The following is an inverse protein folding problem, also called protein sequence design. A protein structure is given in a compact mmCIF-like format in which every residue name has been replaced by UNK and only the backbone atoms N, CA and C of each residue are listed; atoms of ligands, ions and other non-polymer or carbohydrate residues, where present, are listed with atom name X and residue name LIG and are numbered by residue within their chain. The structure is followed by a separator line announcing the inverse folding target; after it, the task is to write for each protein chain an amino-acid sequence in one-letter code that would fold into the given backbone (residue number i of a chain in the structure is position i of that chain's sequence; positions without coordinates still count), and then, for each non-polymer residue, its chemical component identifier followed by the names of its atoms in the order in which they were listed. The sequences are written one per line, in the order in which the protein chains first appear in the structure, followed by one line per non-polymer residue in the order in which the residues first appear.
data_IF_149003371054
#
_entry.id   IF_149003371054
#
_cell.length_a   1.000
_cell.length_b   1.000
_cell.length_c   1.000
_cell.angle_alpha   90.00
_cell.angle_beta   90.00
_cell.angle_gamma   90.00
#
_symmetry.space_group_name_H-M   'P 1'
#
loop_
_entity.id
_entity.type
_entity.pdbx_description
1 polymer ?
#
# COMPACT_ATOMS: atom_id res chain seq x y z
N UNK A 1 -5.59 44.94 2.23
CA UNK A 1 -4.97 43.70 2.69
C UNK A 1 -3.39 44.42 1.63
N UNK A 2 -2.53 44.49 2.30
CA UNK A 2 -1.13 44.14 2.50
C UNK A 2 -0.77 43.82 0.94
N UNK A 3 0.03 44.78 0.16
CA UNK A 3 0.63 44.22 -1.20
C UNK A 3 1.32 43.39 -0.82
N UNK A 4 1.07 42.34 -0.85
CA UNK A 4 2.15 41.03 -1.12
C UNK A 4 3.26 41.56 -2.14
N UNK A 5 4.18 40.91 -1.65
CA UNK A 5 5.60 40.88 -2.32
C UNK A 5 5.75 39.75 -3.06
N UNK A 6 5.56 39.33 -4.44
CA UNK A 6 5.75 38.02 -4.90
C UNK A 6 6.60 37.91 -5.82
N UNK A 7 7.60 36.85 -6.20
CA UNK A 7 8.48 36.52 -7.62
C UNK A 7 7.62 35.99 -8.20
N UNK A 8 7.74 35.80 -9.39
CA UNK A 8 7.60 34.55 -10.31
C UNK A 8 9.15 34.13 -11.12
N UNK A 9 9.35 33.16 -10.93
CA UNK A 9 10.60 32.59 -10.79
C UNK A 9 10.73 31.88 -12.02
N UNK A 10 11.25 32.13 -13.40
CA UNK A 10 11.40 31.79 -14.75
C UNK A 10 9.87 32.34 -15.65
N UNK A 11 10.24 32.26 -16.97
CA UNK A 11 9.46 33.26 -17.78
C UNK A 11 9.11 32.21 -18.99
N UNK A 12 7.63 31.78 -18.32
CA UNK A 12 6.92 30.84 -19.67
C UNK A 12 5.19 31.22 -19.57
N UNK A 13 4.64 30.25 -20.19
CA UNK A 13 3.31 29.84 -19.80
C UNK A 13 2.71 30.56 -18.87
N UNK A 14 3.03 29.36 -17.88
CA UNK A 14 2.63 29.34 -16.53
C UNK A 14 2.64 30.90 -15.77
N UNK A 15 3.89 31.26 -15.84
CA UNK A 15 4.18 33.18 -15.47
C UNK A 15 3.37 33.72 -16.18
N UNK A 16 2.66 33.59 -17.40
CA UNK A 16 1.93 34.69 -17.77
C UNK A 16 0.46 34.59 -17.66
N UNK A 17 -0.02 33.37 -16.76
CA UNK A 17 -1.00 32.55 -16.25
C UNK A 17 -1.19 33.46 -15.08
N UNK A 18 -0.14 33.37 -14.00
CA UNK A 18 -0.14 33.85 -12.88
C UNK A 18 0.16 35.00 -12.42
N UNK A 19 0.53 36.28 -13.87
CA UNK A 19 0.46 37.46 -13.70
C UNK A 19 -1.00 37.95 -13.38
N UNK A 20 -1.75 36.63 -14.04
CA UNK A 20 -3.41 37.48 -13.99
C UNK A 20 -3.90 37.36 -12.64
N UNK A 21 -3.06 36.42 -11.39
CA UNK A 21 -3.18 36.49 -10.08
C UNK A 21 -2.64 37.26 -9.59
N UNK A 22 -1.09 37.39 -10.06
CA UNK A 22 0.01 38.42 -9.14
C UNK A 22 0.29 39.46 -10.54
N UNK A 23 -0.18 40.46 -10.34
CA UNK A 23 -0.02 41.26 -11.13
C UNK A 23 0.94 42.11 -10.88
N UNK A 24 1.41 42.43 -10.24
CA UNK A 24 2.43 43.52 -9.37
C UNK A 24 3.79 42.51 -9.45
N UNK A 25 3.77 40.91 -9.19
CA UNK A 25 5.16 40.26 -8.98
C UNK A 25 5.59 40.46 -10.15
N UNK A 26 7.36 40.77 -9.13
CA UNK A 26 8.87 40.45 -9.99
C UNK A 26 8.93 39.35 -10.54
N UNK A 27 9.34 39.40 -11.77
CA UNK A 27 9.62 38.23 -12.83
C UNK A 27 11.40 38.27 -12.45
N UNK A 28 11.72 36.87 -12.10
CA UNK A 28 12.95 36.36 -11.91
C UNK A 28 13.19 35.40 -12.59
N UNK A 29 14.88 35.14 -13.18
CA UNK A 29 15.75 34.10 -13.92
C UNK A 29 16.78 33.86 -13.15
N UNK A 30 17.72 33.28 -13.61
CA UNK A 30 19.25 33.10 -13.16
C UNK A 30 19.55 33.93 -13.56
N UNK A 31 19.36 34.61 -14.93
CA UNK A 31 20.62 35.63 -15.88
C UNK A 31 20.05 36.98 -15.96
N UNK A 32 18.54 36.84 -15.65
CA UNK A 32 17.72 38.09 -15.84
C UNK A 32 17.12 38.47 -17.52
N UNK A 33 17.24 39.52 -17.72
CA UNK A 33 16.96 40.14 -19.22
C UNK A 33 15.70 39.26 -20.23
N UNK A 34 15.10 38.12 -19.54
CA UNK A 34 14.16 37.49 -20.53
C UNK A 34 12.77 38.52 -20.08
N UNK A 35 11.67 38.65 -21.44
CA UNK A 35 11.15 39.32 -21.69
C UNK A 35 9.49 39.00 -21.12
N UNK A 36 8.91 39.29 -20.85
CA UNK A 36 7.49 38.59 -20.77
C UNK A 36 6.00 40.02 -20.29
N UNK A 37 5.26 39.73 -21.54
CA UNK A 37 4.25 40.68 -21.34
C UNK A 37 4.81 42.29 -21.03
N UNK A 38 5.95 42.45 -21.34
CA UNK A 38 6.56 43.84 -21.51
C UNK A 38 7.11 43.97 -20.58
N UNK A 39 7.37 43.09 -19.92
CA UNK A 39 8.44 42.79 -18.39
C UNK A 39 9.83 42.06 -18.44
N UNK A 40 11.10 42.71 -18.32
CA UNK A 40 12.13 42.04 -18.28
C UNK A 40 12.09 41.55 -16.76
N UNK A 41 12.50 40.29 -16.76
CA UNK A 41 13.16 39.34 -16.01
C UNK A 41 14.35 40.01 -15.36
N UNK A 42 14.42 40.49 -14.18
CA UNK A 42 15.82 40.36 -13.36
C UNK A 42 16.32 39.09 -12.85
N UNK A 43 17.82 39.63 -12.78
CA UNK A 43 18.76 38.25 -12.69
C UNK A 43 18.65 37.85 -10.72
N UNK A 44 18.86 36.73 -10.72
CA UNK A 44 18.54 36.71 -8.58
C UNK A 44 20.15 37.45 -8.24
N UNK A 45 20.77 37.59 -8.65
CA UNK A 45 21.83 38.34 -7.99
C UNK A 45 21.52 39.77 -7.79
N UNK A 46 20.56 40.51 -8.41
CA UNK A 46 19.96 41.65 -8.92
C UNK A 46 18.76 41.86 -7.75
N UNK A 47 18.00 40.34 -7.06
CA UNK A 47 17.43 40.11 -6.24
C UNK A 47 18.09 40.12 -4.75
N UNK A 48 19.26 39.50 -4.93
CA UNK A 48 20.24 39.15 -3.69
C UNK A 48 20.55 40.81 -3.49
N UNK A 49 21.05 41.65 -3.91
CA UNK A 49 21.23 42.93 -3.82
C UNK A 49 20.41 43.79 -3.48
N UNK A 50 18.87 43.84 -4.27
CA UNK A 50 18.08 44.19 -3.26
C UNK A 50 17.12 43.97 -2.00
N UNK A 51 17.56 42.67 -1.27
CA UNK A 51 17.28 42.34 0.00
C UNK A 51 16.22 41.18 -0.45
N UNK A 52 16.52 39.97 -0.43
CA UNK A 52 15.65 39.01 -0.19
C UNK A 52 14.59 39.14 0.60
N UNK A 53 14.38 39.65 1.67
CA UNK A 53 13.84 39.69 3.13
C UNK A 53 12.74 39.97 2.65
N UNK A 54 12.73 41.41 1.44
CA UNK A 54 11.18 42.16 0.91
C UNK A 54 10.22 41.15 0.66
N UNK A 55 10.69 40.06 -0.18
CA UNK A 55 9.84 39.22 -0.74
C UNK A 55 8.95 38.41 0.44
N UNK A 56 7.41 38.38 0.26
CA UNK A 56 6.35 36.95 0.97
C UNK A 56 6.95 36.04 0.48
N UNK A 57 6.93 35.78 -0.88
CA UNK A 57 7.08 34.31 -1.78
C UNK A 57 7.40 34.24 -3.22
N UNK A 58 8.33 33.55 -2.86
CA UNK A 58 9.20 32.97 -4.63
C UNK A 58 8.07 31.81 -5.26
N UNK A 59 7.37 31.75 -6.50
CA UNK A 59 6.73 30.55 -7.00
C UNK A 59 8.02 30.81 -8.22
N UNK A 60 8.07 29.23 -8.13
CA UNK A 60 9.12 28.51 -9.18
C UNK A 60 8.09 28.25 -10.51
N UNK A 61 8.20 28.67 -11.20
CA UNK A 61 7.18 28.49 -12.35
C UNK A 61 7.85 27.50 -13.61
N UNK A 62 8.61 26.72 -13.22
CA UNK A 62 9.16 25.58 -13.96
C UNK A 62 9.03 24.09 -13.44
N UNK A 63 9.19 23.33 -14.09
CA UNK A 63 9.40 21.73 -13.75
C UNK A 63 10.60 21.34 -12.94
N UNK A 64 11.44 22.04 -13.46
CA UNK A 64 12.65 22.03 -12.30
C UNK A 64 12.83 22.44 -11.23
N UNK A 65 11.81 21.98 -10.46
CA UNK A 65 11.58 22.82 -9.02
C UNK A 65 13.17 22.15 -8.15
N UNK A 66 13.45 20.91 -7.98
CA UNK A 66 14.38 20.78 -7.13
C UNK A 66 15.81 21.81 -7.34
N UNK A 67 16.21 21.78 -8.51
CA UNK A 67 17.51 22.42 -8.80
C UNK A 67 17.16 24.11 -8.52
N UNK A 68 15.60 24.33 -8.88
CA UNK A 68 16.30 25.66 -8.94
C UNK A 68 15.79 26.37 -7.23
N UNK A 69 14.62 25.61 -6.31
CA UNK A 69 14.96 25.70 -5.11
C UNK A 69 16.31 25.65 -3.98
N UNK A 70 16.87 24.46 -5.16
CA UNK A 70 18.51 24.51 -4.02
C UNK A 70 18.90 26.02 -4.46
N UNK A 71 19.09 26.09 -5.96
CA UNK A 71 19.84 27.62 -6.32
C UNK A 71 19.19 28.96 -5.48
N UNK A 72 18.03 28.68 -5.23
CA UNK A 72 17.46 29.80 -4.36
C UNK A 72 17.54 30.00 -3.20
N UNK A 73 18.39 28.60 -2.60
CA UNK A 73 18.57 28.36 -0.81
C UNK A 73 20.39 28.85 -1.20
N UNK A 74 20.77 28.29 -1.91
CA UNK A 74 22.16 28.66 -1.94
C UNK A 74 22.71 30.05 -2.13
N UNK A 75 21.33 30.98 -2.60
CA UNK A 75 21.33 32.39 -2.87
C UNK A 75 20.79 33.05 -1.85
N UNK A 76 20.34 32.28 -0.67
CA UNK A 76 19.84 32.73 0.56
C UNK A 76 18.75 32.87 0.88
N UNK A 77 17.90 32.37 -0.27
CA UNK A 77 16.43 32.35 0.06
C UNK A 77 15.57 31.38 1.01
N UNK A 78 15.17 31.65 2.20
CA UNK A 78 14.53 31.17 2.97
C UNK A 78 13.52 29.90 2.20
N UNK A 79 13.46 28.80 2.97
CA UNK A 79 12.65 27.20 2.45
C UNK A 79 11.37 28.06 2.76
N UNK A 80 10.59 28.58 3.60
CA UNK A 80 9.37 28.76 3.82
C UNK A 80 8.89 29.75 3.18
N UNK A 81 9.52 30.35 2.52
CA UNK A 81 9.08 31.78 1.46
C UNK A 81 9.28 30.86 -0.28
N UNK A 82 9.48 29.57 -0.46
CA UNK A 82 9.82 28.94 -1.81
C UNK A 82 8.73 28.01 -2.02
N UNK A 83 8.12 28.74 -2.92
CA UNK A 83 6.57 27.84 -3.30
C UNK A 83 6.99 27.22 -5.15
N UNK A 84 6.02 26.12 -5.30
CA UNK A 84 5.98 26.18 -7.72
C UNK A 84 5.01 26.46 -7.20
N UNK A 85 4.76 25.86 -8.73
CA UNK A 85 3.43 25.48 -9.80
C UNK A 85 3.19 24.39 -9.71
N UNK A 86 2.86 23.68 -9.03
CA UNK A 86 2.62 21.89 -9.71
C UNK A 86 1.34 21.49 -10.93
N UNK A 87 2.18 21.63 -11.99
CA UNK A 87 1.33 21.22 -13.36
C UNK A 87 0.51 20.54 -13.35
N UNK A 88 1.06 19.60 -12.27
CA UNK A 88 -0.28 18.10 -12.16
C UNK A 88 -1.70 18.50 -11.28
N UNK A 89 -1.29 19.38 -10.32
CA UNK A 89 -2.81 19.60 -9.35
C UNK A 89 -3.08 20.75 -10.03
N UNK A 90 -2.07 21.77 -10.83
CA UNK A 90 -2.66 23.23 -11.05
C UNK A 90 -2.64 23.48 -9.97
N UNK A 91 -2.05 23.90 -8.96
CA UNK A 91 -2.07 24.94 -7.65
C UNK A 91 -0.70 24.73 -7.42
N UNK A 92 -0.22 26.25 -6.58
CA UNK A 92 0.59 26.80 -6.27
C UNK A 92 1.01 25.78 -4.71
N UNK A 93 1.99 24.96 -4.60
CA UNK A 93 2.45 24.04 -3.68
C UNK A 93 3.70 25.08 -2.65
N UNK A 94 3.25 24.91 -1.64
CA UNK A 94 4.83 25.07 -0.91
C UNK A 94 5.99 24.12 -0.74
N UNK A 95 7.08 24.81 -0.96
CA UNK A 95 8.52 23.76 -1.03
C UNK A 95 8.64 22.73 0.09
N UNK A 96 8.34 23.87 1.44
CA UNK A 96 8.86 22.93 2.38
C UNK A 96 7.64 21.73 2.93
N UNK A 97 6.36 21.49 2.25
CA UNK A 97 5.47 20.76 2.38
C UNK A 97 5.73 19.55 1.69
N UNK A 98 6.41 19.89 0.32
CA UNK A 98 6.67 18.94 -0.91
C UNK A 98 8.50 18.21 -0.75
N UNK A 99 8.91 18.83 0.56
CA UNK A 99 10.17 18.18 0.79
C UNK A 99 10.43 16.67 0.78
N UNK A 100 10.99 15.67 -0.09
CA UNK A 100 10.68 14.01 0.45
C UNK A 100 11.73 14.02 1.90
N UNK A 101 11.22 13.62 2.80
CA UNK A 101 11.83 12.97 4.17
C UNK A 101 13.60 12.88 4.10
N UNK A 102 14.31 13.16 4.43
CA UNK A 102 15.90 12.33 4.70
C UNK A 102 15.67 11.19 5.57
N UNK A 103 16.28 10.21 4.99
CA UNK A 103 16.08 8.75 5.92
C UNK A 103 17.70 8.58 6.32
N UNK A 104 17.35 8.36 7.39
CA UNK A 104 18.80 7.78 8.11
C UNK A 104 18.71 6.53 8.01
N UNK A 105 19.75 5.79 7.52
CA UNK A 105 20.29 4.37 7.19
C UNK A 105 20.54 4.06 9.13
N UNK A 106 20.91 4.75 9.81
CA UNK A 106 21.55 4.12 11.06
C UNK A 106 20.40 3.88 11.75
N UNK A 107 18.76 4.18 11.61
CA UNK A 107 17.99 3.59 11.92
C UNK A 107 17.02 3.07 10.82
N UNK A 108 17.52 2.21 10.28
CA UNK A 108 17.00 1.54 9.01
C UNK A 108 17.21 -0.46 9.54
N UNK A 109 16.09 -1.10 9.55
CA UNK A 109 15.98 -2.10 9.84
C UNK A 109 16.32 -2.76 8.08
N UNK A 110 17.17 -3.47 7.70
CA UNK A 110 17.40 -4.08 6.00
C UNK A 110 16.59 -5.78 6.35
N UNK A 111 15.63 -5.53 5.51
CA UNK A 111 14.93 -7.45 6.12
C UNK A 111 14.77 -8.30 4.74
N UNK A 112 15.53 -9.04 4.48
CA UNK A 112 16.26 -10.07 3.65
C UNK A 112 14.67 -11.13 3.41
N UNK A 113 14.02 -10.50 2.02
CA UNK A 113 12.94 -11.20 1.60
C UNK A 113 13.85 -12.71 0.70
N UNK A 114 14.08 -13.79 0.99
CA UNK A 114 14.65 -14.51 0.00
C UNK A 114 14.17 -15.81 -0.38
N UNK A 115 13.56 -15.58 -1.51
CA UNK A 115 12.57 -15.84 -2.85
C UNK A 115 12.98 -17.76 -3.31
N UNK A 116 14.29 -18.21 -2.54
CA UNK A 116 14.40 -19.62 -2.15
C UNK A 116 13.62 -20.46 -1.50
N UNK A 117 13.34 -19.94 -0.03
CA UNK A 117 12.13 -20.06 0.89
C UNK A 117 10.85 -19.50 1.08
N UNK A 118 11.13 -18.11 0.82
CA UNK A 118 9.52 -17.74 0.73
C UNK A 118 9.00 -17.34 -0.89
N UNK A 119 7.82 -18.29 -1.17
CA UNK A 119 6.85 -18.13 -2.15
C UNK A 119 6.58 -16.79 -2.35
N UNK A 120 6.41 -16.09 -3.62
CA UNK A 120 6.07 -15.25 -3.98
C UNK A 120 4.68 -15.04 -4.00
N UNK A 121 4.13 -15.04 -2.57
CA UNK A 121 2.62 -14.85 -2.63
C UNK A 121 2.11 -14.58 -1.37
N UNK A 122 1.11 -14.13 -1.08
CA UNK A 122 0.35 -13.55 0.40
C UNK A 122 0.54 -13.70 1.70
N UNK A 123 1.53 -14.50 1.63
CA UNK A 123 2.16 -15.09 3.04
C UNK A 123 3.84 -13.77 3.28
N UNK A 124 3.74 -13.46 1.89
CA UNK A 124 4.59 -12.16 2.14
C UNK A 124 3.76 -10.86 3.48
N UNK A 125 2.11 -10.89 3.47
CA UNK A 125 1.59 -10.19 5.20
C UNK A 125 2.38 -10.72 6.33
N UNK A 126 1.77 -12.14 6.59
CA UNK A 126 2.83 -12.75 7.68
C UNK A 126 4.65 -12.04 7.95
N UNK A 127 5.02 -12.61 6.59
CA UNK A 127 6.61 -12.03 7.18
C UNK A 127 6.89 -10.28 7.17
N UNK A 128 5.68 -9.60 6.31
CA UNK A 128 6.08 -7.98 6.87
C UNK A 128 5.78 -7.99 8.31
N UNK A 129 4.98 -8.53 9.23
CA UNK A 129 4.51 -8.35 10.61
C UNK A 129 5.14 -8.86 11.13
N UNK A 130 6.17 -9.96 11.17
CA UNK A 130 7.31 -10.49 12.00
C UNK A 130 8.22 -9.46 11.56
N UNK A 131 8.59 -9.12 10.34
CA UNK A 131 9.86 -8.11 9.86
C UNK A 131 9.22 -6.65 10.82
N UNK A 132 8.09 -6.22 11.01
CA UNK A 132 7.80 -4.76 11.82
C UNK A 132 7.89 -5.18 13.06
N UNK A 133 7.61 -6.11 13.96
CA UNK A 133 7.62 -6.40 15.32
C UNK A 133 9.28 -6.01 15.26
N UNK A 134 9.74 -7.23 14.31
CA UNK A 134 11.66 -6.81 14.78
C UNK A 134 11.97 -5.49 14.85
N UNK A 135 11.60 -4.71 14.17
CA UNK A 135 11.80 -3.32 13.72
C UNK A 135 11.45 -2.56 14.79
N UNK A 136 10.10 -2.73 15.47
CA UNK A 136 9.42 -2.07 16.53
C UNK A 136 10.58 -2.15 17.80
N UNK A 137 10.98 -3.99 17.85
CA UNK A 137 11.71 -4.15 19.34
C UNK A 137 13.22 -3.92 19.39
N UNK A 138 14.03 -3.61 18.47
CA UNK A 138 14.54 -3.08 17.48
C UNK A 138 14.64 -1.02 18.10
N UNK A 139 13.57 -0.51 18.21
CA UNK A 139 13.55 0.75 18.28
C UNK A 139 14.01 1.49 17.41
N UNK A 140 14.10 0.83 16.11
CA UNK A 140 14.42 1.61 14.69
C UNK A 140 13.28 2.38 13.68
N UNK A 141 13.46 2.79 13.17
CA UNK A 141 12.29 4.02 12.87
C UNK A 141 11.52 3.35 10.90
N UNK A 142 12.49 2.36 10.52
CA UNK A 142 12.34 2.54 9.17
C UNK A 142 12.77 1.09 9.17
N UNK A 143 12.60 0.35 7.70
CA UNK A 143 12.04 -0.86 7.01
C UNK A 143 13.06 -0.39 5.76
N UNK A 144 13.95 -1.45 5.08
CA UNK A 144 14.33 -1.56 3.68
C UNK A 144 13.78 -2.90 3.78
N UNK A 145 12.96 -3.15 2.10
CA UNK A 145 13.14 -4.82 2.00
C UNK A 145 13.96 -5.09 0.94
N UNK A 146 14.98 -5.97 1.14
CA UNK A 146 15.90 -6.71 0.19
C UNK A 146 15.37 -8.19 -0.22
N UNK A 147 14.57 -8.27 -1.82
CA UNK A 147 14.08 -9.26 -2.17
C UNK A 147 15.36 -9.81 -2.81
N UNK A 148 15.73 -10.95 -2.81
CA UNK A 148 16.39 -11.69 -3.31
C UNK A 148 16.30 -12.68 -3.78
N UNK A 149 16.76 -13.19 -5.26
CA UNK A 149 16.15 -14.28 -5.88
C UNK A 149 16.72 -15.56 -5.48
N UNK A 150 16.41 -16.99 -5.90
CA UNK A 150 16.65 -18.07 -5.31
C UNK A 150 17.62 -18.97 -5.93
N UNK A 151 17.99 -18.03 -7.17
CA UNK A 151 18.91 -18.05 -8.36
C UNK A 151 20.74 -17.64 -7.94
N UNK A 152 21.05 -18.36 -8.19
CA UNK A 152 23.19 -17.81 -8.00
C UNK A 152 23.18 -18.10 -9.24
N UNK A 153 23.98 -16.97 -9.69
CA UNK A 153 25.05 -17.33 -11.56
C UNK A 153 25.68 -17.92 -11.42
N UNK A 154 25.81 -18.78 -10.24
CA UNK A 154 27.25 -20.14 -10.24
C UNK A 154 26.01 -21.35 -10.14
N UNK A 155 24.81 -21.51 -10.05
CA UNK A 155 24.05 -22.08 -10.05
C UNK A 155 24.13 -23.44 -11.19
N UNK A 156 24.55 -24.33 -11.16
CA UNK A 156 24.67 -25.09 -12.68
C UNK A 156 23.09 -25.77 -13.33
N UNK A 157 21.91 -25.88 -12.23
CA UNK A 157 20.79 -26.14 -12.65
C UNK A 157 19.68 -24.69 -11.99
N UNK A 158 18.36 -24.26 -11.94
CA UNK A 158 17.93 -23.67 -11.21
C UNK A 158 16.46 -24.07 -11.70
N UNK A 159 15.22 -24.37 -10.99
CA UNK A 159 14.31 -24.45 -11.11
C UNK A 159 12.98 -23.89 -10.51
N UNK A 160 12.55 -23.32 -11.10
CA UNK A 160 11.01 -22.41 -10.64
C UNK A 160 10.04 -23.86 -10.49
N UNK A 161 9.71 -24.60 -9.12
CA UNK A 161 9.26 -25.72 -8.97
C UNK A 161 8.00 -25.66 -8.77
N UNK A 162 7.13 -24.04 -8.05
CA UNK A 162 6.37 -23.54 -7.81
C UNK A 162 5.48 -22.69 -9.13
N UNK A 163 6.30 -21.78 -9.47
CA UNK A 163 5.13 -20.80 -10.75
C UNK A 163 6.17 -20.45 -11.44
N UNK A 164 6.10 -20.69 -13.02
CA UNK A 164 7.22 -20.43 -14.56
C UNK A 164 8.19 -19.09 -14.12
N UNK A 165 8.96 -19.16 -14.60
CA UNK A 165 9.38 -17.90 -13.85
C UNK A 165 9.00 -16.31 -14.29
N UNK A 166 8.14 -16.36 -15.29
CA UNK A 166 7.56 -14.88 -15.51
C UNK A 166 6.62 -14.70 -14.49
N UNK A 167 5.73 -15.63 -14.54
CA UNK A 167 4.69 -15.42 -13.02
C UNK A 167 5.33 -15.41 -11.66
N UNK A 168 6.52 -16.08 -11.70
CA UNK A 168 7.35 -15.62 -10.46
C UNK A 168 7.47 -14.04 -10.35
N UNK A 169 8.10 -13.60 -11.59
CA UNK A 169 8.58 -12.44 -11.54
C UNK A 169 7.37 -11.56 -11.45
N UNK A 170 6.12 -11.52 -11.84
CA UNK A 170 4.74 -11.02 -12.26
C UNK A 170 4.19 -10.96 -10.74
N UNK A 171 4.26 -12.04 -9.75
CA UNK A 171 3.93 -12.35 -8.59
C UNK A 171 4.83 -11.29 -7.37
N UNK A 172 6.43 -11.42 -7.66
CA UNK A 172 6.88 -10.38 -6.61
C UNK A 172 7.05 -8.94 -7.34
N UNK A 173 6.15 -8.58 -8.25
CA UNK A 173 6.20 -7.15 -8.29
C UNK A 173 4.94 -6.64 -8.52
N UNK A 174 3.63 -7.83 -8.26
CA UNK A 174 2.28 -7.28 -7.91
C UNK A 174 1.56 -7.90 -6.66
N UNK A 175 2.39 -8.61 -5.59
CA UNK A 175 2.24 -8.96 -4.65
C UNK A 175 3.08 -8.53 -3.68
N UNK A 176 4.07 -9.75 -3.86
CA UNK A 176 5.48 -9.08 -2.55
C UNK A 176 5.72 -7.48 -2.49
N UNK A 177 5.77 -7.32 -3.64
CA UNK A 177 6.61 -5.84 -3.23
C UNK A 177 5.77 -5.17 -2.97
N UNK A 178 4.09 -5.12 -3.48
CA UNK A 178 3.17 -3.96 -3.22
C UNK A 178 2.64 -4.37 -1.50
N UNK A 179 2.93 -5.27 -1.06
CA UNK A 179 2.58 -5.79 0.44
C UNK A 179 3.65 -5.37 0.89
N UNK A 180 4.90 -5.19 0.83
CA UNK A 180 6.31 -4.11 1.62
C UNK A 180 5.79 -2.71 1.55
N UNK A 181 5.78 -2.39 0.49
CA UNK A 181 5.09 -1.02 -0.16
C UNK A 181 4.35 -0.30 0.85
N UNK A 182 3.32 -1.48 0.89
CA UNK A 182 2.03 -0.85 2.16
C UNK A 182 2.33 -0.79 3.58
N UNK A 183 3.51 -0.94 3.84
CA UNK A 183 4.08 -0.98 5.27
C UNK A 183 4.39 0.83 5.40
N UNK A 184 3.77 1.39 6.45
CA UNK A 184 4.08 2.61 6.91
C UNK A 184 5.35 2.77 7.11
N UNK A 185 6.50 2.56 7.85
CA UNK A 185 7.76 2.54 8.19
C UNK A 185 8.75 1.78 6.82
N UNK A 186 7.99 1.59 5.99
CA UNK A 186 8.89 1.22 4.90
C UNK A 186 9.12 2.80 3.98
N UNK A 187 10.51 2.82 3.77
CA UNK A 187 11.13 3.25 3.18
C UNK A 187 12.12 3.10 1.51
N UNK A 188 12.04 1.64 1.40
CA UNK A 188 12.33 1.20 -0.11
C UNK A 188 12.23 -0.25 0.08
N UNK A 189 11.99 -1.08 -1.01
CA UNK A 189 12.19 -2.32 -1.69
C UNK A 189 12.98 -2.38 -2.65
N UNK A 190 13.98 -3.13 -2.31
CA UNK A 190 15.19 -3.54 -3.83
C UNK A 190 14.70 -5.15 -4.29
N UNK A 191 14.65 -5.00 -5.25
CA UNK A 191 15.09 -6.16 -6.22
C UNK A 191 16.04 -6.68 -6.63
N UNK A 192 16.82 -7.35 -6.13
CA UNK A 192 18.13 -7.96 -6.71
C UNK A 192 18.12 -9.10 -8.01
N UNK A 193 19.14 -8.67 -9.04
CA UNK A 193 19.20 -9.58 -10.00
C UNK A 193 19.64 -10.78 -9.69
N UNK A 194 20.87 -10.68 -8.56
CA UNK A 194 21.49 -12.27 -8.27
C UNK A 194 21.80 -12.33 -7.14
N UNK A 195 21.78 -13.51 -6.49
CA UNK A 195 22.18 -13.29 -4.96
C UNK A 195 23.57 -12.65 -4.54
N UNK A 196 24.29 -13.18 -5.20
CA UNK A 196 25.91 -12.76 -5.18
C UNK A 196 25.77 -10.83 -4.86
N UNK A 197 24.59 -9.88 -5.59
CA UNK A 197 24.55 -8.82 -4.96
C UNK A 197 24.26 -8.31 -3.49
N UNK A 198 24.23 -9.13 -2.88
CA UNK A 198 23.39 -9.16 -1.38
C UNK A 198 24.39 -8.78 -0.59
N UNK A 199 25.47 -8.79 -0.58
CA UNK A 199 26.51 -8.51 -0.22
C UNK A 199 27.05 -7.37 -0.29
N UNK A 200 27.13 -6.44 -1.49
CA UNK A 200 27.22 -5.13 -1.76
C UNK A 200 26.23 -4.63 -1.10
N UNK A 201 25.08 -4.89 -1.28
CA UNK A 201 24.12 -4.09 -0.68
C UNK A 201 23.71 -4.18 0.43
N UNK A 202 23.99 -5.35 1.27
CA UNK A 202 23.76 -5.46 2.64
C UNK A 202 25.30 -5.69 3.96
N UNK A 203 26.16 -5.69 3.02
CA UNK A 203 27.99 -6.04 3.83
C UNK A 203 27.89 -4.83 4.81
N UNK A 204 27.62 -3.46 4.61
CA UNK A 204 28.03 -2.31 5.54
C UNK A 204 26.56 -1.75 6.23
N UNK A 205 25.77 -2.61 6.13
CA UNK A 205 24.16 -2.18 7.27
C UNK A 205 24.44 -2.69 8.51
N UNK A 206 24.16 -2.00 9.07
CA UNK A 206 24.15 -2.34 10.68
C UNK A 206 23.00 -3.06 11.02
N UNK A 207 21.60 -3.11 10.52
CA UNK A 207 20.58 -3.72 11.30
C UNK A 207 20.15 -4.55 9.89
N UNK A 208 20.23 -5.45 10.08
CA UNK A 208 19.61 -6.58 9.02
C UNK A 208 18.67 -7.49 10.06
N UNK A 209 17.86 -8.44 9.00
CA UNK A 209 16.89 -9.08 9.51
C UNK A 209 17.07 -9.87 8.23
N UNK A 210 16.96 -11.72 8.70
CA UNK A 210 17.52 -11.99 9.68
C UNK A 210 18.99 -11.87 10.49
N UNK A 211 19.58 -11.55 11.13
CA UNK A 211 20.61 -11.02 11.02
C UNK A 211 22.03 -12.37 11.30
N UNK A 212 21.32 -13.43 11.16
CA UNK A 212 21.94 -14.68 10.60
C UNK A 212 22.51 -14.78 9.18
N UNK A 213 21.58 -14.00 8.56
CA UNK A 213 22.18 -14.29 6.98
C UNK A 213 23.36 -13.47 6.55
N UNK A 214 24.37 -12.70 6.78
CA UNK A 214 25.35 -12.50 5.95
C UNK A 214 26.11 -13.28 6.69
N UNK A 215 26.22 -14.28 7.51
CA UNK A 215 26.98 -15.40 7.76
C UNK A 215 26.36 -16.84 7.32
N UNK A 216 25.46 -16.91 6.71
CA UNK A 216 24.52 -18.25 5.85
C UNK A 216 24.17 -18.04 4.77
N UNK A 217 24.20 -17.09 4.04
CA UNK A 217 24.11 -16.46 2.94
C UNK A 217 22.10 -17.32 2.39
N UNK A 218 21.87 -17.27 3.29
CA UNK A 218 20.26 -17.59 3.51
C UNK A 218 19.35 -17.25 4.46
N UNK A 219 18.21 -16.74 3.84
CA UNK A 219 17.49 -16.31 5.26
C UNK A 219 16.49 -16.99 5.37
N UNK A 220 14.88 -16.51 5.97
CA UNK A 220 14.16 -17.56 7.12
C UNK A 220 12.99 -17.71 6.20
N UNK A 221 11.99 -18.42 6.76
CA UNK A 221 10.61 -18.18 6.61
C UNK A 221 10.19 -18.15 7.41
N UNK A 222 9.34 -17.02 7.72
CA UNK A 222 8.22 -16.74 8.68
C UNK A 222 6.94 -16.81 8.75
N UNK A 223 6.01 -17.50 9.32
CA UNK A 223 5.19 -17.56 9.68
C UNK A 223 4.10 -17.01 10.91
N UNK A 224 2.78 -16.17 10.31
CA UNK A 224 2.47 -15.16 11.96
C UNK A 224 2.91 -16.00 13.11
N UNK A 225 3.03 -17.37 13.67
CA UNK A 225 3.30 -18.03 14.61
C UNK A 225 4.23 -17.64 15.68
N UNK A 226 5.38 -17.08 14.38
CA UNK A 226 6.76 -16.43 14.89
C UNK A 226 6.34 -15.18 15.72
N UNK A 227 4.95 -14.54 15.61
CA UNK A 227 4.81 -13.13 16.19
C UNK A 227 4.39 -13.71 18.07
N UNK A 228 3.92 -14.84 18.38
CA UNK A 228 4.19 -15.20 19.84
C UNK A 228 5.68 -15.33 20.62
N UNK A 229 6.47 -15.01 20.05
CA UNK A 229 7.54 -14.77 20.61
C UNK A 229 7.86 -12.82 20.94
N UNK A 230 7.25 -12.52 20.14
CA UNK A 230 7.61 -10.82 20.98
C UNK A 230 6.29 -10.79 21.62
N UNK A 231 7.19 -9.88 22.83
CA UNK A 231 6.21 -9.20 24.29
C UNK A 231 5.09 -8.30 23.19
N UNK A 232 3.96 -8.05 23.72
CA UNK A 232 2.86 -7.23 23.48
C UNK A 232 2.89 -7.46 22.04
N UNK A 233 2.05 -8.31 21.50
CA UNK A 233 1.64 -8.90 20.07
C UNK A 233 0.95 -7.39 19.36
N UNK A 234 -0.09 -7.12 20.18
CA UNK A 234 -0.88 -5.90 19.85
C UNK A 234 -0.42 -4.82 18.83
N UNK A 235 0.54 -4.15 20.30
CA UNK A 235 1.50 -3.35 19.80
C UNK A 235 2.05 -3.28 18.60
N UNK A 236 2.98 -4.46 18.67
CA UNK A 236 3.96 -5.06 17.63
C UNK A 236 3.05 -5.36 16.45
N UNK A 237 1.84 -5.56 15.82
CA UNK A 237 1.26 -5.58 14.71
C UNK A 237 1.61 -4.14 13.60
N UNK A 238 1.92 -4.96 12.47
CA UNK A 238 2.08 -4.21 11.30
C UNK A 238 0.96 -3.62 11.02
N UNK A 239 0.35 -2.41 10.68
CA UNK A 239 -0.41 -1.66 9.83
C UNK A 239 -0.17 -0.86 8.59
N UNK A 240 -1.01 -1.72 7.58
CA UNK A 240 -0.95 -1.63 6.36
C UNK A 240 -1.41 0.19 5.96
N UNK A 241 -0.39 1.11 5.41
CA UNK A 241 -0.62 1.87 4.89
C UNK A 241 -1.36 2.09 4.06
N UNK A 242 -2.60 2.58 3.53
CA UNK A 242 -3.80 3.05 2.77
C UNK A 242 -3.29 3.68 1.80
N UNK A 243 -2.59 4.24 -0.02
CA UNK A 243 -2.31 5.13 -0.74
C UNK A 243 -3.82 6.22 -0.74
N UNK A 244 -3.72 7.39 -0.67
CA UNK A 244 -4.42 8.53 -0.75
C UNK A 244 -4.95 8.39 -1.80
N UNK A 245 -3.96 8.57 -2.96
CA UNK A 245 -4.34 8.18 -4.52
C UNK A 245 -5.40 6.86 -4.56
N UNK A 246 -5.11 6.06 -4.15
CA UNK A 246 -5.86 4.60 -3.68
C UNK A 246 -7.43 4.78 -3.34
N UNK A 247 -7.42 5.55 -2.23
CA UNK A 247 -8.45 5.93 -2.02
C UNK A 247 -9.66 6.93 -2.39
N UNK A 248 -8.80 7.97 -2.96
CA UNK A 248 -9.28 8.57 -4.20
C UNK A 248 -10.06 7.85 -5.50
N UNK A 249 -9.30 6.84 -6.02
CA UNK A 249 -9.92 5.80 -6.83
C UNK A 249 -11.36 5.37 -6.38
N UNK A 250 -11.34 5.08 -4.87
CA UNK A 250 -12.09 4.73 -4.47
C UNK A 250 -13.33 5.09 -4.22
N UNK A 251 -13.17 6.26 -3.76
CA UNK A 251 -14.21 7.59 -3.40
C UNK A 251 -14.93 8.30 -5.15
N UNK A 252 -14.17 7.98 -6.06
CA UNK A 252 -14.16 8.16 -7.29
C UNK A 252 -15.65 7.42 -8.09
N UNK A 253 -15.28 5.81 -7.85
CA UNK A 253 -15.88 4.58 -8.06
C UNK A 253 -17.49 4.85 -7.45
N UNK A 254 -16.91 4.86 -6.01
CA UNK A 254 -18.32 4.83 -5.08
C UNK A 254 -19.24 6.04 -5.80
N UNK A 255 -18.69 7.37 -6.20
CA UNK A 255 -19.38 8.48 -6.39
C UNK A 255 -19.90 8.45 -8.27
N UNK A 256 -19.31 7.70 -8.74
CA UNK A 256 -19.88 7.60 -9.98
C UNK A 256 -21.07 6.44 -10.39
N UNK A 257 -21.70 5.84 -9.10
CA UNK A 257 -22.71 4.85 -8.93
C UNK A 257 -23.20 5.84 -8.30
N UNK A 258 -23.69 7.25 -7.70
CA UNK A 258 -24.33 7.45 -6.86
C UNK A 258 -24.47 7.03 -5.32
N UNK A 259 -23.35 6.58 -4.82
CA UNK A 259 -23.81 5.39 -3.49
C UNK A 259 -22.89 6.24 -2.21
N UNK A 260 -22.59 7.19 -1.96
CA UNK A 260 -21.86 7.76 -1.34
C UNK A 260 -22.30 7.68 0.45
N UNK A 261 -24.10 7.87 0.28
CA UNK A 261 -24.62 7.00 1.36
C UNK A 261 -24.71 5.76 1.48
N UNK A 262 -23.80 5.02 1.17
CA UNK A 262 -24.15 2.81 0.64
C UNK A 262 -22.99 2.61 1.53
N UNK A 263 -23.37 1.40 2.36
CA UNK A 263 -22.59 0.85 2.78
C UNK A 263 -21.96 -0.10 1.63
N UNK A 264 -20.06 0.49 2.12
CA UNK A 264 -20.01 -0.55 0.77
C UNK A 264 -19.67 -2.04 1.47
N UNK A 265 -19.59 -3.47 1.10
CA UNK A 265 -19.25 -4.37 0.94
C UNK A 265 -18.82 -4.54 -0.07
N UNK A 266 -17.50 -5.81 0.42
CA UNK A 266 -16.70 -6.44 -0.67
C UNK A 266 -16.42 -7.58 -0.39
N UNK A 267 -16.35 -8.39 -1.57
CA UNK A 267 -16.18 -10.20 -1.55
C UNK A 267 -15.03 -10.43 -2.25
N UNK A 268 -14.35 -11.26 -1.62
CA UNK A 268 -13.03 -11.84 -2.06
C UNK A 268 -13.00 -13.07 -2.25
N UNK A 269 -13.11 -13.74 -3.76
CA UNK A 269 -13.55 -14.87 -3.77
C UNK A 269 -12.25 -15.66 -4.15
N UNK A 270 -12.13 -17.33 -4.30
CA UNK A 270 -10.94 -17.91 -4.16
C UNK A 270 -11.19 -18.79 -5.54
N UNK A 271 -10.06 -18.73 -6.47
CA UNK A 271 -10.55 -19.67 -7.99
C UNK A 271 -8.79 -19.78 -8.54
N UNK A 272 -8.22 -21.32 -7.89
CA UNK A 272 -6.86 -21.81 -8.29
C UNK A 272 -7.53 -23.06 -8.35
N UNK A 273 -6.26 -23.69 -9.57
CA UNK A 273 -6.32 -25.30 -9.71
C UNK A 273 -5.41 -25.60 -8.93
N UNK A 274 -4.47 -25.28 -8.17
CA UNK A 274 -3.87 -25.65 -6.44
C UNK A 274 -4.93 -25.45 -5.55
N UNK A 275 -5.42 -26.83 -5.22
CA UNK A 275 -6.33 -27.36 -4.32
C UNK A 275 -7.31 -26.69 -4.37
N UNK A 276 -8.50 -27.17 -5.53
CA UNK A 276 -9.64 -26.22 -6.34
C UNK A 276 -10.50 -26.86 -4.72
N UNK A 277 -10.59 -27.71 -4.32
CA UNK A 277 -11.69 -27.91 -2.81
C UNK A 277 -11.88 -27.02 -1.56
N UNK A 278 -10.87 -26.01 -2.34
CA UNK A 278 -11.18 -24.50 -1.34
C UNK A 278 -11.15 -23.58 -2.34
N UNK A 279 -11.63 -23.48 -3.58
CA UNK A 279 -12.15 -22.91 -4.29
C UNK A 279 -13.53 -21.94 -3.78
N UNK A 280 -14.08 -20.84 -3.71
CA UNK A 280 -15.51 -20.57 -3.42
C UNK A 280 -16.36 -20.98 -4.25
N UNK A 281 -17.26 -21.70 -3.45
CA UNK A 281 -18.99 -22.08 -4.24
C UNK A 281 -19.37 -20.18 -4.91
N UNK A 282 -19.92 -20.41 -6.34
CA UNK A 282 -20.31 -18.74 -6.35
C UNK A 282 -22.03 -18.18 -5.83
N UNK A 283 -22.42 -19.87 -6.23
CA UNK A 283 -23.71 -19.73 -6.38
C UNK A 283 -24.60 -19.36 -4.73
N UNK A 284 -24.08 -19.75 -3.89
CA UNK A 284 -24.73 -19.27 -2.22
C UNK A 284 -24.23 -17.87 -2.17
N UNK A 285 -23.16 -17.12 -2.46
CA UNK A 285 -22.63 -15.79 -2.39
C UNK A 285 -23.57 -15.11 -3.80
N UNK A 286 -24.37 -15.51 -4.81
CA UNK A 286 -24.81 -14.50 -5.70
C UNK A 286 -26.57 -14.98 -5.14
N UNK A 287 -27.12 -16.15 -4.58
CA UNK A 287 -28.01 -15.90 -3.60
C UNK A 287 -28.25 -14.77 -3.15
N UNK A 288 -27.10 -14.35 -2.22
CA UNK A 288 -27.08 -13.76 -0.54
C UNK A 288 -26.81 -12.24 -1.52
N UNK A 289 -25.98 -11.77 -2.28
CA UNK A 289 -25.87 -11.01 -2.59
C UNK A 289 -27.05 -10.37 -3.39
N UNK A 290 -27.95 -11.21 -4.22
CA UNK A 290 -29.12 -10.61 -5.06
C UNK A 290 -30.38 -10.38 -3.84
N UNK A 291 -30.45 -10.51 -2.65
CA UNK A 291 -31.01 -10.23 -1.61
C UNK A 291 -30.57 -8.85 -0.78
N UNK A 292 -29.66 -8.34 -1.05
CA UNK A 292 -28.87 -7.94 -0.37
C UNK A 292 -30.09 -6.21 -0.84
N UNK A 293 -30.47 -5.52 0.18
CA UNK A 293 -30.86 -4.19 -0.26
C UNK A 293 -29.98 -3.24 -0.89
N UNK A 294 -29.87 -3.44 -2.01
CA UNK A 294 -29.40 -2.48 -3.07
C UNK A 294 -29.39 -0.70 -2.76
N UNK A 295 -30.28 -0.31 -1.52
CA UNK A 295 -30.44 0.68 -0.95
C UNK A 295 -29.68 1.37 -0.22
N UNK A 296 -29.32 0.46 0.55
CA UNK A 296 -28.51 0.13 1.89
C UNK A 296 -27.06 -0.29 1.31
N UNK A 297 -26.78 -1.21 0.66
CA UNK A 297 -25.68 -1.61 0.53
C UNK A 297 -25.05 -1.77 -1.13
N UNK A 298 -23.67 -1.47 -0.90
CA UNK A 298 -23.14 -1.70 -2.97
C UNK A 298 -22.06 -2.53 -2.63
N UNK A 299 -22.34 -3.49 -3.18
CA UNK A 299 -21.32 -5.09 -3.58
C UNK A 299 -20.50 -4.68 -4.40
N UNK A 300 -19.12 -4.88 -4.23
CA UNK A 300 -18.11 -5.32 -4.91
C UNK A 300 -17.34 -6.34 -5.16
N UNK A 301 -17.61 -6.90 -6.34
CA UNK A 301 -16.43 -8.60 -5.90
C UNK A 301 -15.20 -7.87 -6.53
N UNK A 302 -14.39 -8.96 -5.96
CA UNK A 302 -12.68 -9.00 -6.10
C UNK A 302 -12.79 -10.83 -6.37
N UNK A 303 -12.81 -11.12 -7.79
CA UNK A 303 -12.40 -12.07 -8.19
C UNK A 303 -10.83 -12.66 -8.17
N UNK A 304 -10.17 -13.78 -8.19
CA UNK A 304 -9.66 -14.36 -8.14
C UNK A 304 -8.23 -13.58 -9.25
N UNK A 305 -6.99 -13.52 -8.94
CA UNK A 305 -6.05 -12.60 -10.11
C UNK A 305 -6.37 -14.03 -11.45
N UNK A 306 -6.37 -14.43 -11.48
CA UNK A 306 -6.51 -15.84 -12.65
C UNK A 306 -7.36 -15.10 -13.38
N UNK A 307 -8.54 -15.40 -12.89
CA UNK A 307 -9.88 -15.50 -13.50
C UNK A 307 -10.26 -13.69 -13.50
N UNK A 308 -9.82 -12.49 -13.17
CA UNK A 308 -10.83 -11.03 -13.19
C UNK A 308 -10.36 -10.74 -14.61
N UNK A 309 -10.07 -11.10 -15.45
CA UNK A 309 -10.87 -10.86 -17.24
C UNK A 309 -11.50 -11.51 -17.69
N UNK A 310 -12.39 -13.08 -17.09
CA UNK A 310 -12.94 -13.63 -17.42
C UNK A 310 -14.18 -13.07 -17.71
N UNK A 311 -15.18 -13.69 -18.25
CA UNK A 311 -16.33 -12.80 -18.19
C UNK A 311 -17.13 -12.87 -16.60
N UNK A 312 -17.96 -11.41 -16.60
CA UNK A 312 -18.63 -11.35 -15.14
C UNK A 312 -19.38 -13.23 -14.69
N UNK A 313 -19.09 -13.52 -13.48
CA UNK A 313 -20.18 -14.19 -13.14
C UNK A 313 -21.50 -13.71 -11.77
N UNK A 314 -21.23 -12.83 -11.61
CA UNK A 314 -22.36 -11.68 -11.32
C UNK A 314 -23.99 -11.10 -11.72
N UNK A 315 -24.79 -10.54 -11.19
CA UNK A 315 -25.27 -9.87 -12.02
C UNK A 315 -25.24 -8.35 -12.12
N UNK A 316 -25.69 -7.64 -12.80
CA UNK A 316 -25.09 -6.45 -13.76
C UNK A 316 -25.21 -5.46 -12.73
N UNK A 317 -26.08 -5.88 -11.45
CA UNK A 317 -26.03 -5.38 -10.35
C UNK A 317 -25.10 -5.45 -9.13
N UNK A 318 -24.41 -5.94 -9.62
CA UNK A 318 -22.98 -6.10 -8.56
C UNK A 318 -21.66 -5.68 -9.42
N UNK A 319 -20.98 -4.78 -8.48
CA UNK A 319 -19.40 -4.11 -9.61
C UNK A 319 -18.26 -5.46 -9.10
N UNK A 320 -18.32 -6.06 -10.62
CA UNK A 320 -16.97 -6.96 -10.50
C UNK A 320 -15.87 -6.14 -10.76
N UNK A 321 -14.72 -5.85 -9.87
CA UNK A 321 -13.49 -4.70 -10.25
C UNK A 321 -12.12 -5.61 -10.30
N UNK A 322 -12.10 -6.26 -11.65
CA UNK A 322 -10.61 -6.62 -12.12
C UNK A 322 -9.36 -6.25 -11.66
N UNK A 323 -9.68 -4.74 -11.54
CA UNK A 323 -8.52 -3.72 -11.16
C UNK A 323 -7.77 -4.17 -9.80
N UNK A 324 -8.94 -4.24 -8.95
CA UNK A 324 -8.27 -3.88 -7.52
C UNK A 324 -7.78 -6.22 -7.11
N UNK A 325 -8.53 -6.54 -8.63
CA UNK A 325 -7.81 -8.28 -8.08
C UNK A 325 -6.21 -8.46 -8.37
N UNK A 326 -5.52 -7.51 -9.60
CA UNK A 326 -4.30 -7.22 -9.74
C UNK A 326 -3.58 -6.30 -9.37
N UNK A 327 -4.40 -5.34 -8.47
CA UNK A 327 -3.13 -3.86 -8.15
C UNK A 327 -3.75 -4.27 -5.85
N UNK A 328 -2.67 -4.59 -5.73
CA UNK A 328 -2.83 -4.69 -4.09
C UNK A 328 -3.14 -3.10 -3.51
N UNK A 329 -2.91 -2.29 -3.49
CA UNK A 329 -2.95 -0.86 -3.17
C UNK A 329 -4.51 -0.52 -3.25
N UNK A 330 -5.07 -0.54 -4.74
CA UNK A 330 -6.33 -0.40 -4.63
C UNK A 330 -7.09 -1.80 -3.67
N UNK A 331 -6.70 -2.84 -3.55
CA UNK A 331 -7.48 -3.59 -3.04
C UNK A 331 -7.49 -3.45 -1.64
N UNK A 332 -6.66 -2.81 -0.85
CA UNK A 332 -6.48 -2.38 0.49
C UNK A 332 -7.21 -1.42 0.31
N UNK A 333 -7.45 -0.47 -0.21
CA UNK A 333 -8.22 0.84 0.06
C UNK A 333 -9.79 0.32 -0.24
N UNK A 334 -9.90 -0.45 -1.23
CA UNK A 334 -11.42 -1.23 -0.88
C UNK A 334 -11.80 -1.79 0.02
N UNK A 335 -10.82 -2.46 0.82
CA UNK A 335 -10.68 -2.99 2.27
C UNK A 335 -10.95 -2.11 3.33
N UNK A 336 -9.92 -0.75 3.17
CA UNK A 336 -10.21 0.13 4.08
C UNK A 336 -11.95 1.14 4.50
N UNK A 337 -12.31 0.71 2.92
CA UNK A 337 -13.43 1.51 2.98
C UNK A 337 -14.61 0.53 3.15
N UNK A 338 -14.45 -0.82 2.66
CA UNK A 338 -15.47 -1.28 3.19
C UNK A 338 -15.96 -1.19 4.32
N UNK A 339 -17.81 -1.31 4.85
CA UNK A 339 -18.54 -1.47 5.96
C UNK A 339 -18.23 -3.20 6.40
N UNK A 340 -18.34 -3.93 5.59
CA UNK A 340 -17.60 -5.36 6.01
C UNK A 340 -17.03 -6.36 4.80
N UNK A 341 -16.09 -6.92 4.88
CA UNK A 341 -15.32 -7.37 3.54
C UNK A 341 -15.21 -8.95 4.11
N UNK A 342 -15.75 -9.67 3.26
CA UNK A 342 -16.04 -10.69 2.97
C UNK A 342 -15.42 -11.72 2.04
N UNK A 343 -14.66 -12.91 2.21
CA UNK A 343 -13.78 -13.79 2.19
C UNK A 343 -13.62 -15.12 2.00
N UNK A 344 -13.45 -16.03 1.13
CA UNK A 344 -13.12 -17.50 1.32
C UNK A 344 -11.78 -17.00 2.06
N UNK A 345 -11.26 -18.41 2.56
CA UNK A 345 -9.84 -18.14 3.03
C UNK A 345 -8.71 -18.36 1.92
N UNK A 346 -8.09 -17.55 1.90
CA UNK A 346 -7.38 -16.90 0.82
C UNK A 346 -6.52 -16.10 1.20
N UNK A 347 -4.99 -16.36 0.51
CA UNK A 347 -3.88 -15.16 0.66
C UNK A 347 -4.46 -13.96 1.01
N UNK A 348 -4.87 -13.02 -0.46
CA UNK A 348 -5.48 -11.55 -0.02
C UNK A 348 -6.31 -11.21 1.49
N UNK A 349 -7.00 -12.02 1.50
CA UNK A 349 -7.81 -12.22 2.77
C UNK A 349 -7.17 -12.01 4.42
N UNK A 350 -6.25 -12.24 3.98
CA UNK A 350 -5.02 -11.94 5.42
C UNK A 350 -4.85 -10.83 5.64
N UNK A 351 -5.06 -9.54 4.69
CA UNK A 351 -4.40 -8.73 4.83
C UNK A 351 -5.90 -7.67 5.36
N UNK A 352 -6.74 -7.81 6.33
CA UNK A 352 -7.95 -7.47 6.96
C UNK A 352 -7.50 -7.12 8.45
N UNK A 353 -6.34 -8.19 8.96
CA UNK A 353 -5.97 -7.98 10.28
C UNK A 353 -5.33 -7.02 10.02
N UNK A 354 -4.42 -6.20 9.24
CA UNK A 354 -3.42 -6.04 9.48
C UNK A 354 -3.93 -4.28 8.98
N UNK A 355 -5.31 -3.83 8.84
CA UNK A 355 -5.73 -2.49 8.01
C UNK A 355 -6.43 -2.20 9.02
N UNK A 356 -6.20 -0.91 10.28
CA UNK A 356 -6.47 -0.66 11.18
C UNK A 356 -8.73 -0.19 10.66
N UNK A 357 -9.49 -0.92 12.29
CA UNK A 357 -10.65 -0.89 11.78
C UNK A 357 -11.53 -1.39 10.92
N UNK A 358 -10.55 -2.41 10.36
CA UNK A 358 -11.03 -3.11 9.27
C UNK A 358 -12.20 -4.28 9.95
N UNK A 359 -13.24 -4.27 9.37
CA UNK A 359 -14.17 -5.68 9.52
C UNK A 359 -14.44 -6.40 8.63
N UNK A 360 -14.27 -7.69 8.99
CA UNK A 360 -14.26 -8.78 8.03
C UNK A 360 -14.83 -10.11 8.54
N UNK A 361 -15.60 -10.53 7.27
CA UNK A 361 -16.15 -12.42 7.73
C UNK A 361 -15.72 -12.96 6.66
N UNK A 362 -15.06 -14.07 7.23
CA UNK A 362 -13.37 -15.02 6.54
C UNK A 362 -14.16 -16.31 6.72
N UNK A 363 -14.50 -17.18 5.82
CA UNK A 363 -15.42 -18.67 5.72
C UNK A 363 -13.24 -19.56 5.49
N UNK A 364 -13.02 -19.98 6.44
CA UNK A 364 -12.00 -21.41 6.62
C UNK A 364 -12.78 -21.97 7.21
N UNK A 365 -13.35 -23.03 6.26
CA UNK A 365 -14.22 -24.25 6.24
C UNK A 365 -13.08 -25.68 6.75
N UNK A 366 -13.07 -25.70 7.79
CA UNK A 366 -11.83 -27.53 8.23
C UNK A 366 -12.43 -28.86 7.92
N UNK A 367 -11.72 -29.01 7.26
CA UNK A 367 -11.51 -30.23 6.81
C UNK A 367 -10.49 -31.27 6.91
N UNK A 368 -10.69 -32.65 7.78
CA UNK A 368 -9.64 -33.65 8.19
C UNK A 368 -9.10 -34.16 6.93
N UNK A 369 -10.58 -34.05 5.87
CA UNK A 369 -9.76 -34.82 4.68
C UNK A 369 -8.96 -34.30 3.72
N UNK A 370 -8.71 -32.75 4.09
CA UNK A 370 -7.91 -31.76 3.17
C UNK A 370 -6.76 -31.90 4.24
N UNK A 371 -4.81 -31.81 3.97
CA UNK A 371 -4.19 -31.40 4.54
C UNK A 371 -4.12 -29.91 5.13
N UNK A 372 -4.21 -28.92 4.28
CA UNK A 372 -3.96 -27.58 4.13
C UNK A 372 -5.13 -26.76 4.87
N UNK A 373 -6.50 -27.51 5.17
CA UNK A 373 -7.35 -27.00 6.31
C UNK A 373 -7.81 -27.87 7.14
N UNK A 374 -7.31 -28.38 7.86
CA UNK A 374 -7.14 -29.99 8.74
C UNK A 374 -7.40 -28.97 9.94
N UNK A 375 -7.75 -29.17 10.84
CA UNK A 375 -7.94 -28.33 12.21
C UNK A 375 -6.09 -27.69 12.57
N UNK A 376 -5.18 -29.15 13.03
CA UNK A 376 -4.18 -28.92 13.48
C UNK A 376 -3.38 -27.47 12.46
N UNK A 377 -3.49 -27.95 11.27
CA UNK A 377 -2.64 -26.44 10.10
C UNK A 377 -4.17 -25.30 10.55
N UNK A 378 -5.02 -25.27 10.28
CA UNK A 378 -5.41 -23.58 10.72
C UNK A 378 -5.04 -23.46 11.91
N UNK A 379 -4.27 -24.15 13.01
CA UNK A 379 -4.10 -23.42 14.02
C UNK A 379 -3.19 -23.36 14.11
N UNK A 380 -2.00 -23.73 12.87
CA UNK A 380 -0.38 -23.57 13.15
C UNK A 380 -0.48 -21.90 12.00
N UNK A 381 -1.39 -21.65 11.52
CA UNK A 381 -1.90 -20.29 10.57
C UNK A 381 -2.05 -19.32 12.04
N UNK A 382 -2.43 -19.60 13.41
CA UNK A 382 -2.81 -18.60 14.58
C UNK A 382 -4.19 -18.71 14.74
N UNK A 383 -5.23 -19.30 13.76
CA UNK A 383 -6.14 -18.90 14.04
C UNK A 383 -6.80 -20.01 15.00
N UNK A 384 -7.72 -19.30 16.23
CA UNK A 384 -7.86 -20.04 17.52
C UNK A 384 -9.43 -20.85 16.52
N UNK A 385 -9.25 -22.11 16.51
CA UNK A 385 -10.58 -22.92 15.96
C UNK A 385 -11.94 -22.96 16.75
N UNK A 386 -11.23 -22.75 18.09
CA UNK A 386 -12.37 -22.53 19.40
C UNK A 386 -12.92 -21.05 19.61
N UNK A 387 -12.14 -19.96 19.59
CA UNK A 387 -12.32 -19.01 19.87
C UNK A 387 -12.95 -18.30 18.16
N UNK A 388 -12.91 -18.75 17.17
CA UNK A 388 -13.01 -18.11 15.98
C UNK A 388 -12.66 -17.13 15.61
N UNK A 389 -11.02 -16.63 16.02
CA UNK A 389 -10.39 -15.60 15.59
C UNK A 389 -8.83 -16.02 15.22
N UNK A 390 -8.29 -15.04 14.51
CA UNK A 390 -6.77 -15.14 14.61
C UNK A 390 -6.16 -14.73 16.30
N UNK A 391 -5.53 -15.44 16.88
CA UNK A 391 -4.73 -15.23 17.90
C UNK A 391 -4.26 -13.90 18.39
N UNK A 392 -4.24 -12.88 17.57
CA UNK A 392 -3.91 -10.98 17.73
C UNK A 392 -4.85 -10.26 17.45
N UNK A 393 -6.24 -10.62 16.62
CA UNK A 393 -7.16 -9.45 16.28
C UNK A 393 -8.04 -9.83 17.25
N UNK A 394 -8.17 -9.47 18.69
CA UNK A 394 -9.34 -9.95 19.68
C UNK A 394 -10.12 -8.56 19.73
N UNK A 395 -10.21 -7.52 18.76
CA UNK A 395 -10.84 -6.35 18.56
C UNK A 395 -12.39 -6.61 17.65
N UNK A 396 -13.21 -7.64 18.02
CA UNK A 396 -14.47 -8.04 17.61
C UNK A 396 -14.44 -8.18 16.41
N UNK A 397 -14.04 -7.21 15.59
CA UNK A 397 -14.51 -6.91 14.40
C UNK A 397 -14.36 -8.01 12.78
N UNK A 398 -13.63 -8.97 13.72
CA UNK A 398 -13.32 -10.51 12.52
C UNK A 398 -13.99 -10.98 13.24
N UNK A 399 -14.92 -11.77 12.14
CA UNK A 399 -14.95 -13.47 11.95
C UNK A 399 -14.64 -14.27 11.24
N UNK A 400 -14.30 -15.74 11.20
CA UNK A 400 -13.68 -16.73 11.18
C UNK A 400 -14.90 -17.93 11.46
N UNK A 401 -15.29 -18.30 10.25
CA UNK A 401 -16.02 -19.33 10.24
C UNK A 401 -15.87 -20.19 9.97
N UNK A 402 -16.10 -21.47 10.41
CA UNK A 402 -15.40 -22.86 10.21
C UNK A 402 -16.18 -23.98 9.27
N UNK A 403 -17.15 -23.37 9.28
CA UNK A 403 -18.34 -23.97 8.59
C UNK A 403 -18.24 -23.61 6.65
N UNK A 404 -18.70 -25.05 5.57
CA UNK A 404 -18.88 -24.22 4.33
C UNK A 404 -19.79 -23.16 3.83
N UNK A 405 -19.36 -22.08 2.88
CA UNK A 405 -20.01 -21.76 2.33
C UNK A 405 -21.41 -21.70 1.45
N UNK A 406 -22.68 -21.64 2.67
CA UNK A 406 -23.90 -21.75 2.19
C UNK A 406 -24.37 -20.25 2.23
N UNK A 407 -25.54 -20.36 1.76
CA UNK A 407 -26.67 -19.55 1.93
C UNK A 407 -26.55 -18.79 3.27
N UNK A 408 -27.28 -19.48 4.01
CA UNK A 408 -27.37 -19.82 5.37
C UNK A 408 -26.55 -19.38 6.32
N UNK A 409 -25.33 -19.80 6.03
CA UNK A 409 -23.81 -19.88 7.07
C UNK A 409 -23.31 -18.08 6.72
N UNK A 410 -23.55 -17.72 5.44
CA UNK A 410 -23.31 -16.48 5.04
C UNK A 410 -24.27 -15.22 5.49
N UNK A 411 -25.55 -15.84 5.45
CA UNK A 411 -26.50 -14.83 6.25
C UNK A 411 -26.56 -14.72 7.60
N UNK A 412 -26.64 -15.73 8.36
CA UNK A 412 -26.23 -16.10 9.80
C UNK A 412 -24.99 -15.31 10.46
N UNK A 413 -23.54 -15.51 9.38
CA UNK A 413 -22.24 -14.47 9.88
C UNK A 413 -23.00 -13.12 9.10
N UNK A 414 -23.44 -12.64 8.49
CA UNK A 414 -23.73 -11.14 8.22
C UNK A 414 -24.47 -10.73 9.16
N UNK A 415 -25.72 -11.25 9.64
CA UNK A 415 -26.56 -10.72 10.78
C UNK A 415 -25.49 -10.56 12.09
N UNK A 416 -25.17 -11.85 12.33
CA UNK A 416 -23.86 -11.15 13.33
C UNK A 416 -23.26 -10.41 13.44
N UNK A 417 -22.40 -10.11 12.45
CA UNK A 417 -21.75 -8.88 12.08
C UNK A 417 -22.31 -7.42 12.14
N UNK A 418 -23.16 -7.80 11.63
CA UNK A 418 -24.02 -6.07 11.65
C UNK A 418 -24.61 -6.23 12.88
N UNK A 419 -25.22 -6.67 13.39
CA UNK A 419 -25.22 -6.53 15.07
C UNK A 419 -24.06 -6.67 15.65
N UNK A 420 -22.60 -6.60 15.54
CA UNK A 420 -21.67 -6.26 16.48
C UNK A 420 -21.34 -4.72 15.95
N UNK A 421 -21.51 -4.24 14.77
CA UNK A 421 -21.17 -3.34 14.21
C UNK A 421 -22.02 -2.07 14.40
N UNK A 422 -23.07 -2.25 14.49
CA UNK A 422 -24.23 -1.25 15.15
C UNK A 422 -24.65 -1.31 16.48
N UNK A 423 -24.22 -1.96 17.06
CA UNK A 423 -24.29 -2.34 18.46
C UNK A 423 -25.76 -3.70 19.12
N UNK A 424 -26.00 -4.20 19.29
CA UNK A 424 -27.41 -5.02 19.98
C UNK A 424 -27.72 -3.84 20.76
N UNK A 425 -28.85 -3.48 20.19
CA UNK A 425 -30.09 -2.34 20.84
C UNK A 425 -30.40 -3.42 22.37
#
# INVERSE_FOLDING_TARGET
MGKQNVILYGVNSITEQLLGTFPNATLVTTRGGELSKNRMAVSIKQIQASGIASFDKVIICSMFVDDIANTLLDAGFPLEKLFFYNIASCQIESCIDAVSPQINTDSTLYVVYDTKLNLPCYDALSFTAVAEAERKRLGLKHIHFVIIPKYSTDDKLAFCSNYPLQEHTWRIRNIVKPIFESLGSVVGVTELTSRQESKHILGDKKFIFPDEFLATDTGIAFGLAKLQQYDNIETNMPELSISAFAKQLVNNLIQSYGAENKKLLTFTFRNTQTHPERNSDTAPWQTFIEELDFDKYLPVVMRDTIECTSKPVFSDKVIELPAASINFALRLAFYDAAYINFSASSGPSFAYYFIPGCSSIRFTPVSESHFATSKSNVEKTGISTSKREQFFAHNGLHQVILEQETYESISTAFDTQISRLEGSN
#
